data_IF_762401507325
#
_entry.id   IF_762401507325
#
_cell.length_a   1.000
_cell.length_b   1.000
_cell.length_c   1.000
_cell.angle_alpha   90.00
_cell.angle_beta   90.00
_cell.angle_gamma   90.00
#
_symmetry.space_group_name_H-M   'P 1'
#
loop_
_entity.id
_entity.type
_entity.pdbx_description
1 polymer ?
#
# COMPACT_ATOMS: atom_id res chain seq x y z
N UNK A 1 -31.94 36.27 12.61
CA UNK A 1 -31.03 35.00 12.30
C UNK A 1 -31.38 33.94 12.54
N UNK A 2 -31.78 32.79 11.60
CA UNK A 2 -33.14 31.60 11.82
C UNK A 2 -31.17 30.59 12.69
N UNK A 3 -31.90 30.24 13.66
CA UNK A 3 -31.07 29.65 14.97
C UNK A 3 -30.13 28.74 14.03
N UNK A 4 -28.84 28.31 13.86
CA UNK A 4 -28.25 27.12 13.53
C UNK A 4 -28.29 25.93 14.28
N UNK A 5 -29.06 25.32 13.99
CA UNK A 5 -29.44 24.07 14.58
C UNK A 5 -28.20 23.04 14.74
N UNK A 6 -27.55 23.20 15.68
CA UNK A 6 -26.49 22.43 16.34
C UNK A 6 -26.74 20.50 15.89
N UNK A 7 -26.24 20.15 14.52
CA UNK A 7 -26.21 18.27 14.64
C UNK A 7 -25.17 18.32 15.66
N UNK A 8 -25.82 17.67 16.32
CA UNK A 8 -24.07 17.20 17.73
C UNK A 8 -24.51 15.23 16.98
N UNK A 9 -23.62 14.97 16.44
CA UNK A 9 -23.10 13.85 16.26
C UNK A 9 -22.58 12.57 17.52
N UNK A 10 -23.50 12.01 18.44
CA UNK A 10 -23.30 11.39 19.38
C UNK A 10 -22.81 10.22 18.95
N UNK A 11 -21.59 9.60 19.17
CA UNK A 11 -20.82 8.14 18.95
C UNK A 11 -21.65 6.74 19.67
N UNK A 12 -22.27 6.14 19.16
CA UNK A 12 -22.71 4.90 19.80
C UNK A 12 -21.37 4.06 21.01
N UNK A 13 -21.79 3.41 21.68
CA UNK A 13 -20.91 3.16 22.78
C UNK A 13 -20.08 1.38 22.18
N UNK A 14 -18.75 1.40 21.45
CA UNK A 14 -18.64 0.70 20.27
C UNK A 14 -18.02 0.98 19.19
N UNK A 15 -17.85 2.07 19.21
CA UNK A 15 -17.33 2.88 17.66
C UNK A 15 -16.14 2.76 17.99
N UNK A 16 -15.55 2.85 19.22
CA UNK A 16 -13.96 2.71 19.13
C UNK A 16 -13.47 1.33 18.94
N UNK A 17 -14.52 0.30 18.76
CA UNK A 17 -13.84 -1.08 17.87
C UNK A 17 -13.84 -0.74 16.45
N UNK A 18 -14.74 0.08 15.75
CA UNK A 18 -14.44 0.07 14.41
C UNK A 18 -13.35 1.44 14.04
N UNK A 19 -13.31 2.27 14.58
CA UNK A 19 -11.73 2.81 14.77
C UNK A 19 -10.81 1.80 14.76
N UNK A 20 -10.38 0.80 15.97
CA UNK A 20 -9.34 -0.17 15.72
C UNK A 20 -9.23 -0.71 15.01
N UNK A 21 -10.76 -1.39 14.57
CA UNK A 21 -10.61 -2.33 13.17
C UNK A 21 -10.02 -1.16 11.72
N UNK A 22 -10.04 -0.12 11.69
CA UNK A 22 -9.99 1.01 10.23
C UNK A 22 -8.01 0.84 10.74
N UNK A 23 -7.93 1.07 12.06
CA UNK A 23 -6.36 0.89 12.19
C UNK A 23 -5.69 -0.37 11.89
N UNK A 24 -6.13 -1.31 12.28
CA UNK A 24 -5.56 -2.46 12.00
C UNK A 24 -5.60 -2.78 10.17
N UNK A 25 -6.68 -2.12 9.67
CA UNK A 25 -6.95 -2.20 8.36
C UNK A 25 -5.27 -1.29 7.83
N UNK A 26 -5.20 -0.01 8.46
CA UNK A 26 -4.12 0.56 7.79
C UNK A 26 -2.84 -0.40 8.38
N UNK A 27 -2.58 -0.35 9.92
CA UNK A 27 -1.64 -1.09 9.75
C UNK A 27 -0.86 -2.05 8.74
N UNK A 28 -1.69 -3.08 8.41
CA UNK A 28 -1.65 -3.99 7.76
C UNK A 28 -1.32 -3.61 5.91
N UNK A 29 -1.72 -2.55 5.65
CA UNK A 29 -1.61 -2.21 4.71
C UNK A 29 -0.39 -1.30 4.23
N UNK A 30 0.34 -0.73 5.82
CA UNK A 30 1.19 -0.44 5.72
C UNK A 30 3.00 -1.51 5.98
N UNK A 31 2.45 -2.55 6.30
CA UNK A 31 2.86 -3.97 6.58
C UNK A 31 3.10 -4.30 5.21
N UNK A 32 2.02 -4.69 3.93
CA UNK A 32 2.24 -5.08 2.51
C UNK A 32 3.17 -3.82 2.00
N UNK A 33 3.34 -2.28 1.78
CA UNK A 33 4.34 -1.65 1.34
C UNK A 33 5.83 -1.67 1.64
N UNK A 34 5.61 -2.12 3.14
CA UNK A 34 7.22 -2.49 3.69
C UNK A 34 7.77 -3.97 3.15
N UNK A 35 7.04 -4.55 3.16
CA UNK A 35 7.19 -5.99 2.34
C UNK A 35 7.19 -5.51 1.10
N UNK A 36 6.52 -5.02 0.23
CA UNK A 36 7.05 -4.52 -0.99
C UNK A 36 8.49 -4.27 -1.47
N UNK A 37 8.70 -2.83 -0.33
CA UNK A 37 10.05 -2.26 -0.55
C UNK A 37 10.94 -3.34 -0.14
N UNK A 38 10.84 -4.44 0.36
CA UNK A 38 11.87 -5.09 1.11
C UNK A 38 12.42 -6.54 -0.08
N UNK A 39 11.13 -6.63 -0.99
CA UNK A 39 11.24 -7.55 -2.31
C UNK A 39 12.08 -6.70 -2.94
N UNK A 40 11.46 -5.36 -3.24
CA UNK A 40 12.07 -4.06 -4.16
C UNK A 40 13.55 -4.13 -4.26
N UNK A 41 14.11 -4.16 -2.85
CA UNK A 41 15.90 -3.47 -2.59
C UNK A 41 16.41 -5.20 -2.78
N UNK A 42 15.47 -6.69 -2.78
CA UNK A 42 16.44 -7.62 -2.99
C UNK A 42 16.62 -8.01 -4.29
N UNK A 43 15.90 -7.61 -5.53
CA UNK A 43 16.10 -7.69 -6.71
C UNK A 43 16.96 -6.64 -7.23
N UNK A 44 16.53 -5.83 -6.82
CA UNK A 44 17.01 -4.08 -7.60
C UNK A 44 18.28 -4.19 -6.83
N UNK A 45 19.03 -4.73 -6.08
CA UNK A 45 20.28 -3.90 -5.54
C UNK A 45 21.88 -3.84 -6.41
N UNK A 46 22.47 -2.87 -5.88
CA UNK A 46 23.86 -3.14 -6.71
C UNK A 46 24.76 -3.90 -7.56
N UNK A 47 24.16 -5.13 -6.81
CA UNK A 47 24.76 -6.04 -7.97
C UNK A 47 24.21 -6.23 -9.17
N UNK A 48 22.57 -6.37 -9.58
CA UNK A 48 22.03 -6.82 -10.43
C UNK A 48 22.06 -5.22 -11.50
N UNK A 49 22.45 -3.72 -11.21
CA UNK A 49 22.77 -2.75 -11.83
C UNK A 49 24.44 -2.87 -11.97
N UNK A 50 25.64 -3.38 -11.35
CA UNK A 50 26.52 -3.45 -11.62
C UNK A 50 26.91 -4.56 -13.34
N UNK A 51 26.01 -5.75 -13.15
CA UNK A 51 25.91 -6.91 -14.16
C UNK A 51 25.27 -6.66 -15.37
N UNK A 52 23.70 -5.95 -15.13
CA UNK A 52 23.26 -5.85 -16.11
C UNK A 52 23.21 -4.08 -16.53
N UNK A 53 23.71 -3.26 -15.97
CA UNK A 53 23.76 -1.81 -16.44
C UNK A 53 25.04 -1.10 -16.22
N UNK A 54 26.23 -1.62 -16.78
CA UNK A 54 27.44 -0.95 -16.80
C UNK A 54 27.47 0.71 -16.75
N UNK A 55 26.71 0.81 -17.65
CA UNK A 55 26.59 2.38 -17.31
C UNK A 55 25.98 3.38 -15.69
N UNK A 56 25.71 2.19 -15.05
CA UNK A 56 25.15 2.85 -13.58
C UNK A 56 25.83 3.56 -13.19
N UNK A 57 26.97 3.77 -12.93
CA UNK A 57 27.76 4.64 -12.09
C UNK A 57 27.59 5.73 -13.26
N UNK A 58 27.36 5.95 -14.17
CA UNK A 58 26.71 7.57 -15.17
C UNK A 58 25.27 7.42 -14.99
N UNK A 59 24.70 6.94 -14.83
CA UNK A 59 23.31 7.29 -13.98
C UNK A 59 23.12 7.83 -12.95
N UNK A 60 24.09 7.18 -12.05
CA UNK A 60 23.95 8.30 -10.42
C UNK A 60 24.04 9.91 -10.82
N UNK A 61 24.05 10.39 -11.72
CA UNK A 61 24.10 11.73 -11.81
C UNK A 61 22.68 11.90 -12.34
N UNK A 62 21.44 11.17 -12.98
CA UNK A 62 20.29 11.53 -13.35
C UNK A 62 19.33 10.63 -12.59
N UNK A 63 19.16 9.34 -12.17
CA UNK A 63 18.70 9.02 -11.44
C UNK A 63 18.98 7.82 -10.53
N UNK A 64 19.54 8.21 -9.15
CA UNK A 64 19.86 6.85 -8.44
C UNK A 64 18.91 5.94 -8.08
N UNK A 65 19.00 4.30 -8.88
CA UNK A 65 18.35 3.92 -9.25
C UNK A 65 17.88 2.56 -7.91
N UNK A 66 18.80 2.98 -6.73
CA UNK A 66 18.69 2.26 -5.02
C UNK A 66 16.87 2.35 -5.29
N UNK A 67 16.94 0.78 -5.32
CA UNK A 67 15.62 0.34 -5.38
C UNK A 67 14.90 0.20 -6.12
N UNK A 68 14.97 0.18 -7.43
CA UNK A 68 14.67 0.18 -8.73
C UNK A 68 13.40 0.85 -9.18
N UNK A 69 13.42 1.99 -8.81
CA UNK A 69 12.51 2.80 -8.92
C UNK A 69 12.91 3.69 -10.36
N UNK A 70 12.03 4.10 -11.19
CA UNK A 70 10.95 4.33 -11.31
C UNK A 70 10.08 2.92 -11.66
N UNK A 71 10.79 1.63 -11.77
CA UNK A 71 10.30 0.48 -12.38
C UNK A 71 9.35 0.00 -11.67
N UNK A 72 7.93 -0.42 -11.79
CA UNK A 72 6.96 -0.98 -11.31
C UNK A 72 6.19 -2.18 -11.76
N UNK A 73 7.41 -2.76 -12.56
CA UNK A 73 7.03 -4.76 -12.56
C UNK A 73 7.14 -4.68 -14.68
N UNK A 74 7.29 -3.90 -14.78
CA UNK A 74 6.98 -3.89 -16.57
C UNK A 74 7.91 -2.76 -17.23
N UNK A 75 8.89 -1.99 -16.76
CA UNK A 75 9.68 -1.40 -17.05
C UNK A 75 11.27 -1.92 -17.69
N UNK A 76 12.04 -1.11 -17.81
CA UNK A 76 13.51 -1.25 -18.37
C UNK A 76 14.60 -2.64 -17.15
N UNK A 77 13.87 -2.04 -15.96
CA UNK A 77 14.59 -3.05 -14.72
C UNK A 77 14.06 -4.16 -15.04
N UNK A 78 12.58 -4.23 -14.44
CA UNK A 78 11.84 -5.50 -14.79
C UNK A 78 12.19 -6.27 -15.77
N UNK A 79 12.25 -5.91 -17.17
CA UNK A 79 12.78 -6.68 -17.79
C UNK A 79 14.19 -7.69 -18.01
N UNK A 80 14.71 -7.16 -17.21
CA UNK A 80 16.24 -8.04 -17.08
C UNK A 80 16.53 -8.54 -15.81
N UNK A 81 14.94 -8.91 -14.97
CA UNK A 81 14.95 -10.32 -14.49
C UNK A 81 14.39 -11.42 -14.97
N UNK A 82 15.33 -12.68 -14.45
CA UNK A 82 14.62 -14.16 -15.01
C UNK A 82 13.18 -13.88 -14.51
N UNK A 83 12.75 -14.66 -15.09
CA UNK A 83 11.30 -15.07 -14.95
C UNK A 83 10.56 -15.51 -13.81
N UNK A 84 11.02 -16.11 -13.19
CA UNK A 84 10.87 -16.27 -11.65
C UNK A 84 10.69 -15.40 -10.42
N UNK A 85 12.07 -14.62 -10.85
CA UNK A 85 12.23 -13.48 -9.82
C UNK A 85 11.01 -11.99 -10.78
N UNK A 86 10.88 -12.18 -11.69
CA UNK A 86 9.86 -10.90 -11.87
C UNK A 86 8.44 -11.68 -11.81
N UNK A 87 8.14 -12.89 -11.52
CA UNK A 87 6.67 -13.36 -11.12
C UNK A 87 6.92 -12.93 -9.59
N UNK A 88 7.60 -13.37 -9.07
CA UNK A 88 7.33 -13.09 -7.65
C UNK A 88 7.27 -11.57 -7.60
N UNK A 89 8.62 -10.64 -7.73
CA UNK A 89 8.22 -9.14 -7.51
C UNK A 89 6.53 -8.57 -8.10
N UNK A 90 6.66 -9.32 -9.34
CA UNK A 90 4.96 -9.21 -9.69
C UNK A 90 3.63 -9.20 -8.72
N UNK A 91 3.93 -10.46 -8.01
CA UNK A 91 2.96 -10.56 -7.24
C UNK A 91 2.92 -10.24 -5.82
N UNK A 92 4.35 -9.56 -5.52
CA UNK A 92 3.94 -8.69 -4.17
C UNK A 92 3.72 -7.22 -4.77
N UNK A 93 4.03 -6.66 -5.92
CA UNK A 93 3.38 -5.71 -6.18
C UNK A 93 1.53 -5.65 -6.25
N UNK A 94 1.47 -6.48 -6.82
CA UNK A 94 0.00 -6.41 -7.20
C UNK A 94 -0.88 -6.97 -5.59
N UNK A 95 -0.63 -7.45 -5.02
CA UNK A 95 -0.75 -7.80 -3.93
C UNK A 95 -0.79 -6.14 -2.78
N UNK A 96 0.02 -5.79 -2.47
CA UNK A 96 -0.01 -4.57 -2.15
C UNK A 96 -0.34 -3.32 -2.82
N UNK A 97 -1.12 -3.21 -3.97
CA UNK A 97 -1.39 -2.52 -4.97
C UNK A 97 -2.83 -2.47 -5.13
N UNK A 98 -2.98 -3.86 -4.84
CA UNK A 98 -4.84 -4.23 -4.37
C UNK A 98 -5.13 -4.03 -3.14
N UNK A 99 -4.25 -3.86 -2.41
CA UNK A 99 -4.55 -3.86 -0.83
C UNK A 99 -4.89 -1.76 -0.83
N UNK A 100 -4.08 -1.36 -1.41
CA UNK A 100 -3.96 0.19 -1.74
C UNK A 100 -5.28 0.56 -2.06
N UNK A 101 -5.65 0.20 -3.41
CA UNK A 101 -6.87 0.68 -4.17
C UNK A 101 -8.05 -0.07 -3.26
N UNK A 102 -8.62 -1.26 -2.88
CA UNK A 102 -9.19 -1.95 -2.09
C UNK A 102 -9.12 -1.19 -0.56
N UNK A 103 -8.49 -0.74 0.00
CA UNK A 103 -8.14 -0.21 1.35
C UNK A 103 -9.54 0.94 1.58
N UNK A 104 -9.38 2.02 0.36
CA UNK A 104 -9.90 3.25 0.50
C UNK A 104 -12.21 3.12 0.62
N UNK A 105 -11.91 1.79 -0.45
CA UNK A 105 -13.14 1.34 -0.74
C UNK A 105 -13.81 0.32 0.95
N UNK A 106 -12.90 0.33 1.52
CA UNK A 106 -13.42 -0.64 2.50
C UNK A 106 -13.28 0.38 3.72
N UNK A 107 -12.50 1.02 3.83
CA UNK A 107 -12.23 1.45 5.14
C UNK A 107 -13.22 2.77 5.43
N UNK A 108 -13.38 3.62 4.42
CA UNK A 108 -14.76 5.02 3.95
C UNK A 108 -16.21 4.47 4.66
N UNK A 109 -16.58 3.10 3.50
CA UNK A 109 -17.96 2.74 4.40
C UNK A 109 -18.04 1.68 5.61
N UNK A 110 -16.62 1.31 6.01
CA UNK A 110 -16.92 0.65 7.37
C UNK A 110 -17.07 1.88 8.41
N UNK A 111 -16.53 3.40 8.21
CA UNK A 111 -16.77 3.90 9.46
C UNK A 111 -18.09 4.97 9.16
N UNK A 112 -18.58 5.21 8.24
CA UNK A 112 -20.05 5.24 8.20
C UNK A 112 -20.84 4.56 8.84
N UNK A 113 -20.68 3.38 8.08
CA UNK A 113 -21.63 2.12 8.67
C UNK A 113 -21.72 2.12 10.09
N UNK A 114 -20.15 1.96 10.36
CA UNK A 114 -20.19 2.18 12.37
C UNK A 114 -20.91 2.70 12.82
N UNK A 115 -21.26 4.19 12.14
CA UNK A 115 -21.64 5.22 12.64
C UNK A 115 -23.51 4.59 13.47
N UNK A 116 -24.11 3.84 12.34
CA UNK A 116 -25.68 3.48 12.74
C UNK A 116 -25.78 1.42 13.09
N UNK A 117 -24.23 1.10 12.21
CA UNK A 117 -24.69 -0.19 12.86
C UNK A 117 -23.37 -0.98 13.15
N UNK A 118 -22.71 -0.65 13.81
CA UNK A 118 -21.61 -0.40 14.50
C UNK A 118 -21.38 -2.69 15.06
N UNK A 119 -22.54 -2.82 15.83
CA UNK A 119 -22.06 -4.49 15.88
C UNK A 119 -22.17 -5.29 14.23
N UNK A 120 -22.73 -4.79 13.32
CA UNK A 120 -22.80 -5.28 11.70
C UNK A 120 -21.09 -4.98 11.06
N UNK A 121 -21.33 -3.62 11.29
CA UNK A 121 -19.59 -2.88 10.53
C UNK A 121 -18.94 -3.88 11.28
N UNK A 122 -18.46 -3.84 12.31
CA UNK A 122 -17.17 -4.65 13.21
C UNK A 122 -17.09 -6.44 12.30
N UNK A 123 -17.87 -6.92 12.15
CA UNK A 123 -17.94 -8.59 11.79
C UNK A 123 -17.93 -8.54 10.09
N UNK A 124 -18.26 -7.29 9.51
CA UNK A 124 -17.72 -7.34 8.21
C UNK A 124 -16.69 -6.41 7.65
N UNK A 125 -15.94 -5.81 8.51
CA UNK A 125 -15.01 -5.41 7.98
C UNK A 125 -13.43 -6.02 7.98
#
# INVERSE_FOLDING_TARGET
MPAVNEMKIVVGEGYAWILLEAVLICIHMWITGMMMGSVRRRFFNKQFYEKKFPQYKQLGKVMRPDGGYPDDGQGRLADQLDDEDWFTFNNYRRAHMNYMEGGFAIIVPLLIAGLSYTRWAFFTG
#
